data_IF_743134287565
#
_entry.id   IF_743134287565
#
_cell.length_a   1.000
_cell.length_b   1.000
_cell.length_c   1.000
_cell.angle_alpha   90.00
_cell.angle_beta   90.00
_cell.angle_gamma   90.00
#
_symmetry.space_group_name_H-M   'P 1'
#
loop_
_entity.id
_entity.type
_entity.pdbx_description
1 polymer ?
#
# COMPACT_ATOMS: atom_id res chain seq x y z
N UNK A 1 20.82 -37.83 11.98
CA UNK A 1 19.92 -36.59 12.03
C UNK A 1 20.25 -35.21 10.95
N UNK A 2 19.12 -35.06 10.33
CA UNK A 2 19.59 -34.04 9.36
C UNK A 2 19.13 -32.48 9.98
N UNK A 3 19.87 -31.84 10.21
CA UNK A 3 19.76 -30.40 10.72
C UNK A 3 18.63 -29.81 10.23
N UNK A 4 17.62 -29.73 9.85
CA UNK A 4 16.41 -28.57 9.43
C UNK A 4 17.28 -27.38 9.85
N UNK A 5 17.71 -26.63 8.86
CA UNK A 5 18.17 -25.17 8.83
C UNK A 5 17.09 -24.69 8.52
N UNK A 6 16.86 -23.81 9.94
CA UNK A 6 15.60 -23.07 10.21
C UNK A 6 15.95 -21.96 9.23
N UNK A 7 15.03 -22.23 7.94
CA UNK A 7 14.51 -20.99 7.09
C UNK A 7 14.72 -19.62 7.92
N UNK A 8 15.46 -18.42 7.66
CA UNK A 8 15.05 -17.19 7.96
C UNK A 8 14.02 -16.78 7.14
N UNK A 9 13.61 -15.13 7.51
CA UNK A 9 12.24 -14.46 6.68
C UNK A 9 13.36 -14.01 5.68
N UNK A 10 14.56 -13.43 5.61
CA UNK A 10 15.57 -13.21 4.60
C UNK A 10 15.72 -14.43 3.55
N UNK A 11 15.88 -15.50 4.18
CA UNK A 11 15.91 -16.42 2.86
C UNK A 11 15.06 -17.33 1.97
N UNK A 12 13.86 -17.15 2.61
CA UNK A 12 12.23 -17.53 2.10
C UNK A 12 12.41 -15.90 0.83
N UNK A 13 12.71 -14.96 1.52
CA UNK A 13 12.11 -13.46 0.22
C UNK A 13 13.23 -13.55 -0.59
N UNK A 14 14.70 -13.83 -0.18
CA UNK A 14 15.67 -14.17 -1.60
C UNK A 14 14.88 -15.58 -2.76
N UNK A 15 15.18 -16.59 -2.27
CA UNK A 15 14.38 -17.79 -2.74
C UNK A 15 13.03 -17.56 -3.60
N UNK A 16 12.21 -16.78 -3.31
CA UNK A 16 11.02 -16.47 -3.88
C UNK A 16 11.28 -15.45 -5.00
N UNK A 17 12.19 -14.17 -4.51
CA UNK A 17 12.75 -13.36 -5.60
C UNK A 17 13.76 -13.94 -6.83
N UNK A 18 14.59 -14.74 -6.21
CA UNK A 18 15.46 -15.91 -6.94
C UNK A 18 14.10 -16.90 -8.06
N UNK A 19 13.16 -17.22 -7.76
CA UNK A 19 12.48 -17.82 -8.74
C UNK A 19 11.28 -16.70 -9.45
N UNK A 20 10.71 -15.90 -8.68
CA UNK A 20 10.08 -14.99 -9.52
C UNK A 20 11.23 -14.14 -10.84
N UNK A 21 12.65 -14.01 -10.75
CA UNK A 21 12.88 -13.43 -11.62
C UNK A 21 13.74 -14.76 -12.80
N UNK A 22 13.83 -16.03 -12.44
CA UNK A 22 14.43 -16.93 -13.09
C UNK A 22 13.59 -17.73 -14.06
N UNK A 23 12.09 -17.98 -13.17
CA UNK A 23 11.12 -18.93 -13.44
C UNK A 23 9.70 -18.37 -13.06
N UNK A 24 9.12 -17.21 -14.15
CA UNK A 24 7.56 -16.85 -13.95
C UNK A 24 6.80 -17.84 -13.72
N UNK A 25 6.30 -18.91 -14.98
CA UNK A 25 5.81 -20.04 -14.67
C UNK A 25 5.50 -20.52 -13.36
N UNK A 26 6.68 -20.98 -12.90
CA UNK A 26 6.97 -21.52 -11.22
C UNK A 26 6.59 -20.82 -10.29
N UNK A 27 7.21 -19.49 -10.36
CA UNK A 27 6.43 -18.39 -9.53
C UNK A 27 4.48 -18.41 -9.60
N UNK A 28 4.10 -18.01 -10.66
CA UNK A 28 2.89 -18.21 -10.69
C UNK A 28 2.02 -18.83 -10.16
N UNK A 29 3.01 -20.66 -10.16
CA UNK A 29 2.17 -21.57 -9.63
C UNK A 29 2.32 -21.50 -7.97
N UNK A 30 3.13 -20.82 -7.35
CA UNK A 30 3.12 -20.83 -6.30
C UNK A 30 2.66 -19.98 -5.72
N UNK A 31 1.90 -18.49 -6.28
CA UNK A 31 1.46 -17.79 -5.75
C UNK A 31 -0.17 -18.54 -5.55
N UNK A 32 -0.61 -18.99 -6.66
CA UNK A 32 -1.69 -19.77 -6.93
C UNK A 32 -1.78 -21.19 -5.50
N UNK A 33 -1.06 -21.96 -5.03
CA UNK A 33 -0.77 -23.40 -4.32
C UNK A 33 -0.65 -22.32 -3.06
N UNK A 34 -0.05 -20.98 -2.84
CA UNK A 34 -0.43 -20.46 -1.44
C UNK A 34 -1.31 -19.78 -1.25
N UNK A 35 -1.78 -18.58 -1.95
CA UNK A 35 -2.74 -17.42 -2.03
C UNK A 35 -4.11 -17.80 -2.20
N UNK A 36 -5.38 -18.13 -1.53
CA UNK A 36 -6.43 -18.28 -1.22
C UNK A 36 -7.06 -16.85 -1.43
N UNK A 37 -7.51 -16.17 -2.41
CA UNK A 37 -8.24 -14.88 -2.27
C UNK A 37 -9.70 -15.03 -1.66
N UNK A 38 -10.28 -16.06 -1.73
CA UNK A 38 -11.68 -16.18 -1.23
C UNK A 38 -11.82 -16.31 0.33
N UNK A 39 -10.06 -16.28 0.98
CA UNK A 39 -9.78 -16.67 2.54
C UNK A 39 -9.70 -15.13 2.89
N UNK A 40 -9.13 -14.38 1.66
CA UNK A 40 -8.39 -13.33 2.25
C UNK A 40 -9.54 -11.86 2.04
N UNK A 41 -10.36 -12.07 0.91
CA UNK A 41 -11.58 -11.31 0.80
C UNK A 41 -12.84 -11.28 1.97
N UNK A 42 -13.01 -10.52 2.49
CA UNK A 42 -14.40 -10.34 3.45
C UNK A 42 -15.42 -10.53 2.29
N UNK A 43 -16.17 -11.48 3.14
CA UNK A 43 -17.13 -11.37 2.71
C UNK A 43 -18.34 -10.15 2.37
N UNK A 44 -18.23 -8.78 3.34
CA UNK A 44 -18.59 -8.25 2.97
C UNK A 44 -18.10 -7.54 2.00
N UNK A 45 -17.11 -7.64 1.54
CA UNK A 45 -16.77 -7.77 -0.40
C UNK A 45 -17.36 -7.98 -1.10
N UNK A 46 -17.61 -9.46 -1.11
CA UNK A 46 -18.06 -10.24 -1.72
C UNK A 46 -19.49 -9.75 -2.05
N UNK A 47 -20.73 -9.72 -1.21
CA UNK A 47 -21.85 -8.95 -1.14
C UNK A 47 -21.96 -7.28 -1.77
N UNK A 48 -21.34 -6.60 -1.50
CA UNK A 48 -21.09 -5.78 -2.01
C UNK A 48 -20.45 -5.48 -3.58
N UNK A 49 -19.71 -6.32 -3.93
CA UNK A 49 -19.50 -6.33 -5.50
C UNK A 49 -20.68 -6.88 -6.37
N UNK A 50 -21.55 -7.84 -5.59
CA UNK A 50 -22.41 -8.88 -6.52
C UNK A 50 -23.74 -8.30 -5.90
N UNK A 51 -23.61 -7.46 -5.61
CA UNK A 51 -25.25 -6.43 -5.16
C UNK A 51 -26.49 -7.23 -5.75
N UNK A 52 -27.15 -7.55 -4.71
CA UNK A 52 -28.36 -8.02 -5.37
C UNK A 52 -29.27 -6.98 -6.38
N UNK A 53 -28.84 -5.90 -6.26
CA UNK A 53 -29.72 -4.68 -7.31
C UNK A 53 -29.02 -4.33 -8.36
N UNK A 54 -29.38 -4.33 -9.42
CA UNK A 54 -28.75 -3.77 -10.78
C UNK A 54 -28.30 -4.61 -11.50
N UNK A 55 -27.57 -4.15 -12.36
CA UNK A 55 -26.56 -5.30 -13.60
C UNK A 55 -26.01 -5.90 -12.85
N UNK A 56 -25.55 -7.46 -13.59
CA UNK A 56 -24.64 -8.20 -13.01
C UNK A 56 -22.88 -8.33 -13.68
N UNK A 57 -22.27 -8.11 -12.39
CA UNK A 57 -20.74 -8.06 -12.88
C UNK A 57 -20.30 -8.68 -13.93
N UNK A 58 -20.40 -8.96 -14.82
CA UNK A 58 -19.14 -8.73 -15.71
C UNK A 58 -17.84 -9.56 -15.69
N UNK A 59 -17.03 -9.24 -14.44
CA UNK A 59 -15.57 -9.48 -14.41
C UNK A 59 -15.99 -10.05 -13.11
N UNK A 60 -15.09 -11.13 -12.56
CA UNK A 60 -14.69 -12.04 -11.37
C UNK A 60 -14.06 -10.56 -10.31
N UNK A 61 -14.58 -11.09 -9.05
CA UNK A 61 -14.15 -9.94 -8.11
C UNK A 61 -12.66 -10.53 -7.94
N UNK A 62 -12.56 -12.11 -8.00
CA UNK A 62 -11.22 -12.61 -8.02
C UNK A 62 -10.38 -11.82 -8.57
N UNK A 63 -10.76 -11.73 -10.20
CA UNK A 63 -9.79 -11.38 -11.37
C UNK A 63 -9.61 -10.30 -11.13
N UNK A 64 -10.10 -9.04 -10.76
CA UNK A 64 -10.13 -7.70 -10.23
C UNK A 64 -8.66 -7.74 -9.44
N UNK A 65 -8.96 -8.22 -8.17
CA UNK A 65 -7.87 -8.32 -7.15
C UNK A 65 -6.12 -9.03 -7.88
N UNK A 66 -6.37 -10.18 -8.73
CA UNK A 66 -5.35 -10.89 -8.86
C UNK A 66 -4.59 -9.99 -10.03
N UNK A 67 -5.49 -9.11 -10.85
CA UNK A 67 -5.06 -7.91 -11.57
C UNK A 67 -3.92 -6.87 -11.20
N UNK A 68 -4.59 -6.23 -10.22
CA UNK A 68 -3.93 -5.28 -9.07
C UNK A 68 -2.88 -6.38 -8.74
N UNK A 69 -2.95 -7.20 -7.85
CA UNK A 69 -1.54 -7.85 -7.30
C UNK A 69 -0.57 -7.93 -8.62
N UNK A 70 -0.69 -8.63 -9.78
CA UNK A 70 0.19 -8.66 -10.75
C UNK A 70 0.73 -7.39 -11.14
N UNK A 71 0.07 -6.24 -10.93
CA UNK A 71 0.62 -5.35 -11.76
C UNK A 71 1.11 -4.52 -10.30
N UNK A 72 1.16 -5.13 -9.06
CA UNK A 72 2.32 -4.85 -8.49
C UNK A 72 3.49 -5.95 -8.02
N UNK A 73 3.31 -6.70 -8.33
CA UNK A 73 4.65 -7.64 -8.80
C UNK A 73 5.20 -7.22 -9.84
N UNK A 74 4.73 -7.43 -10.72
CA UNK A 74 5.93 -7.29 -11.71
C UNK A 74 6.48 -5.74 -11.70
N UNK A 75 5.51 -5.09 -11.05
CA UNK A 75 5.91 -3.57 -11.14
C UNK A 75 5.84 -2.79 -12.78
N UNK A 76 4.96 -2.79 -12.92
CA UNK A 76 3.70 -2.59 -13.97
C UNK A 76 3.08 -0.91 -13.11
N UNK A 77 3.93 -0.09 -14.33
CA UNK A 77 3.55 1.63 -13.90
C UNK A 77 2.06 2.10 -14.17
N UNK A 78 1.52 1.07 -14.59
CA UNK A 78 0.55 2.35 -15.92
C UNK A 78 -0.73 0.67 -15.49
N UNK A 79 -2.31 1.36 -15.58
CA UNK A 79 -2.98 0.04 -15.74
C UNK A 79 -3.43 -0.15 -17.12
N UNK A 80 -2.80 0.95 -18.21
CA UNK A 80 -2.97 0.70 -19.45
C UNK A 80 -1.65 -0.38 -19.80
N UNK A 81 -0.59 -0.48 -19.01
CA UNK A 81 0.62 -1.33 -19.69
C UNK A 81 -0.11 -3.03 -19.08
N UNK A 82 -0.98 -2.50 -17.64
CA UNK A 82 -1.38 -3.76 -17.35
C UNK A 82 -2.04 -4.57 -18.00
N UNK A 83 -3.16 -4.04 -19.01
CA UNK A 83 -4.22 -4.57 -19.36
C UNK A 83 -3.28 -5.17 -21.28
N UNK A 84 -2.53 -4.43 -21.76
CA UNK A 84 -1.97 -4.99 -22.76
C UNK A 84 -1.27 -6.48 -22.21
N UNK A 85 -0.47 -5.93 -21.19
CA UNK A 85 0.34 -7.23 -20.85
C UNK A 85 -1.30 -8.81 -20.66
N UNK A 86 -2.57 -8.38 -20.05
CA UNK A 86 -3.23 -9.23 -20.07
C UNK A 86 -3.97 -9.73 -21.18
N UNK A 87 -4.16 -8.75 -21.96
CA UNK A 87 -4.12 -9.26 -23.81
C UNK A 87 -3.50 -9.98 -24.36
N UNK A 88 -2.20 -9.96 -24.48
CA UNK A 88 -1.20 -10.37 -25.03
C UNK A 88 -0.54 -11.32 -24.48
N UNK A 89 -0.05 -11.35 -23.34
CA UNK A 89 -0.13 -12.83 -22.21
C UNK A 89 -1.03 -14.04 -21.90
N UNK A 90 -1.78 -15.20 -22.46
CA UNK A 90 -2.58 -15.81 -22.40
C UNK A 90 -2.43 -16.17 -20.82
N UNK A 91 -1.49 -16.65 -20.71
CA UNK A 91 -0.67 -17.38 -19.38
C UNK A 91 -1.42 -16.64 -18.10
N UNK A 92 -0.91 -15.19 -18.35
CA UNK A 92 -1.31 -13.88 -17.44
C UNK A 92 -2.86 -13.72 -17.66
N UNK A 93 -3.21 -13.83 -18.42
CA UNK A 93 -5.18 -13.72 -18.52
C UNK A 93 -5.22 -14.78 -17.32
N UNK A 94 -5.00 -16.12 -17.79
CA UNK A 94 -5.67 -17.42 -17.44
C UNK A 94 -5.61 -17.30 -15.62
N UNK A 95 -4.44 -17.02 -15.10
CA UNK A 95 -4.28 -17.11 -13.99
C UNK A 95 -4.36 -15.80 -13.20
N UNK A 96 -5.27 -14.73 -13.70
CA UNK A 96 -6.28 -14.37 -13.51
C UNK A 96 -7.47 -14.43 -13.10
N UNK A 97 -7.95 -15.28 -13.83
CA UNK A 97 -9.61 -15.68 -14.13
C UNK A 97 -9.95 -14.95 -14.96
N UNK A 98 -9.80 -14.48 -16.07
CA UNK A 98 -10.24 -13.55 -16.85
C UNK A 98 -10.78 -14.19 -18.61
N UNK A 99 -11.87 -14.28 -18.83
CA UNK A 99 -12.36 -15.00 -19.92
C UNK A 99 -12.16 -13.94 -20.81
N UNK A 100 -12.15 -12.63 -20.45
CA UNK A 100 -12.62 -10.91 -21.22
C UNK A 100 -11.95 -10.28 -20.85
N UNK A 101 -10.57 -9.57 -21.05
CA UNK A 101 -9.63 -8.24 -20.26
C UNK A 101 -10.74 -7.20 -20.31
N UNK A 102 -10.76 -6.50 -19.14
CA UNK A 102 -11.61 -5.10 -19.26
C UNK A 102 -11.22 -4.11 -20.04
N UNK A 103 -11.65 -3.03 -19.90
CA UNK A 103 -11.73 -1.92 -20.38
C UNK A 103 -10.67 -0.92 -18.99
N UNK A 104 -9.89 0.11 -19.43
CA UNK A 104 -9.42 0.91 -18.51
C UNK A 104 -10.19 1.69 -17.57
N UNK A 105 -11.31 2.05 -17.96
CA UNK A 105 -12.22 2.38 -17.47
C UNK A 105 -12.91 2.16 -16.12
N UNK A 106 -12.97 0.60 -16.36
CA UNK A 106 -13.42 -0.53 -15.62
C UNK A 106 -12.68 -0.49 -14.44
N UNK A 107 -10.91 -0.81 -14.54
CA UNK A 107 -10.26 -0.52 -13.41
C UNK A 107 -9.92 0.40 -12.69
N UNK A 108 -9.86 1.51 -13.46
CA UNK A 108 -10.34 2.42 -12.42
C UNK A 108 -11.59 2.98 -11.41
N UNK A 109 -12.59 2.54 -12.32
CA UNK A 109 -13.99 2.27 -11.26
C UNK A 109 -13.91 1.57 -10.40
N UNK A 110 -13.28 0.42 -10.73
CA UNK A 110 -13.54 -0.75 -9.78
C UNK A 110 -12.50 0.05 -8.39
N UNK A 111 -11.12 0.47 -8.47
CA UNK A 111 -10.19 1.27 -7.92
C UNK A 111 -11.39 2.31 -6.77
N UNK A 112 -12.01 3.03 -7.45
CA UNK A 112 -12.81 4.07 -6.77
C UNK A 112 -14.31 3.56 -6.38
N UNK A 113 -14.43 2.54 -6.52
CA UNK A 113 -16.02 2.44 -6.21
C UNK A 113 -15.56 1.08 -4.77
N UNK A 114 -14.55 0.81 -4.82
CA UNK A 114 -14.90 -0.27 -3.52
C UNK A 114 -12.69 -0.10 -3.09
N UNK A 115 -12.90 1.07 -3.00
CA UNK A 115 -11.38 1.74 -1.81
C UNK A 115 -11.90 1.13 -0.57
N UNK A 116 -12.98 1.53 -0.14
CA UNK A 116 -13.18 0.94 1.45
C UNK A 116 -12.82 -0.88 1.59
N UNK A 117 -13.45 -1.27 0.63
CA UNK A 117 -13.58 -3.03 0.87
C UNK A 117 -12.10 -3.21 0.15
N UNK A 118 -11.17 -2.53 -0.22
CA UNK A 118 -9.96 -2.66 -0.44
C UNK A 118 -8.82 -2.68 0.53
N UNK A 119 -9.60 -1.92 1.36
CA UNK A 119 -8.71 -2.02 2.74
C UNK A 119 -9.24 -2.74 3.64
N UNK A 120 -10.41 -3.33 3.65
CA UNK A 120 -11.29 -4.33 4.37
C UNK A 120 -10.35 -5.95 4.05
N UNK A 121 -10.03 -6.14 2.66
CA UNK A 121 -8.90 -7.08 2.12
C UNK A 121 -7.51 -7.06 2.76
N UNK A 122 -7.31 -5.49 2.99
CA UNK A 122 -5.55 -5.00 3.92
C UNK A 122 -5.75 -5.98 5.08
N UNK A 123 -6.63 -5.16 5.75
CA UNK A 123 -6.91 -5.58 7.55
C UNK A 123 -6.76 -7.02 7.64
N UNK A 124 -7.71 -7.81 6.59
CA UNK A 124 -8.27 -9.36 6.63
C UNK A 124 -6.23 -10.00 6.62
N UNK A 125 -5.89 -9.49 5.49
CA UNK A 125 -4.50 -10.16 5.20
C UNK A 125 -3.34 -9.47 6.30
N UNK A 126 -3.69 -8.22 7.69
CA UNK A 126 -2.88 -8.33 8.25
C UNK A 126 -3.43 -9.34 9.34
N UNK A 127 -5.09 -9.52 9.60
CA UNK A 127 -5.65 -10.58 11.02
C UNK A 127 -4.61 -12.21 10.51
N UNK A 128 -4.71 -12.10 8.57
CA UNK A 128 -4.22 -13.96 8.76
C UNK A 128 -2.69 -14.07 8.62
N UNK A 129 -1.83 -13.25 8.60
CA UNK A 129 -0.68 -13.22 8.55
C UNK A 129 0.15 -13.19 9.71
N UNK A 130 -0.89 -12.15 11.22
CA UNK A 130 -0.42 -12.59 12.12
C UNK A 130 -0.01 -13.34 13.05
N UNK A 131 -0.48 -14.74 13.04
CA UNK A 131 -0.15 -15.72 13.53
C UNK A 131 0.92 -16.31 12.88
N UNK A 132 1.06 -16.58 11.70
CA UNK A 132 2.22 -16.85 10.30
C UNK A 132 3.54 -16.14 11.33
N UNK A 133 3.52 -14.49 11.36
CA UNK A 133 4.46 -13.48 11.89
C UNK A 133 4.82 -14.39 13.47
N UNK A 134 4.17 -14.43 14.44
CA UNK A 134 4.36 -14.76 15.92
C UNK A 134 4.87 -16.61 15.87
N UNK A 135 4.96 -17.00 14.93
CA UNK A 135 5.38 -18.29 14.43
C UNK A 135 6.58 -18.42 14.10
N UNK A 136 7.40 -16.93 13.37
CA UNK A 136 8.77 -16.92 13.14
C UNK A 136 9.26 -16.50 13.98
N UNK A 137 9.32 -15.98 14.89
CA UNK A 137 9.42 -14.61 15.08
C UNK A 137 8.47 -13.57 16.50
N UNK A 138 8.21 -14.35 18.07
CA UNK A 138 6.87 -13.88 18.70
C UNK A 138 7.70 -12.56 19.06
N UNK A 139 9.44 -12.25 18.88
CA UNK A 139 9.64 -11.03 19.77
C UNK A 139 9.99 -10.34 18.71
N UNK A 140 10.13 -10.61 17.83
CA UNK A 140 10.32 -9.70 16.29
C UNK A 140 8.76 -9.54 16.04
N UNK A 141 7.83 -10.33 15.97
CA UNK A 141 5.97 -10.11 15.42
C UNK A 141 5.60 -8.89 16.36
N UNK A 142 6.10 -9.18 18.04
CA UNK A 142 5.32 -7.73 18.81
C UNK A 142 6.26 -6.93 19.08
N UNK A 143 7.29 -6.58 17.91
CA UNK A 143 7.66 -5.02 17.69
C UNK A 143 6.76 -4.50 16.86
N UNK A 144 6.71 -3.15 17.19
CA UNK A 144 6.18 -2.20 16.22
C UNK A 144 7.36 -1.03 16.07
N UNK A 145 7.54 -1.17 14.30
CA UNK A 145 7.97 0.08 13.61
C UNK A 145 7.30 1.19 13.00
N UNK A 146 7.30 2.57 13.57
CA UNK A 146 6.57 3.24 12.86
C UNK A 146 7.43 4.14 12.10
N UNK A 147 6.77 4.65 10.98
CA UNK A 147 7.91 5.89 9.40
C UNK A 147 6.76 6.44 9.54
N UNK A 148 6.96 7.94 9.24
CA UNK A 148 5.86 8.68 7.86
C UNK A 148 6.82 8.87 6.76
N UNK A 149 6.30 8.61 5.73
CA UNK A 149 6.51 9.02 4.20
C UNK A 149 5.61 10.33 3.79
N UNK A 150 5.60 10.59 2.23
CA UNK A 150 5.05 11.03 1.46
C UNK A 150 5.03 10.47 0.25
N UNK A 151 3.63 10.51 -0.48
CA UNK A 151 3.56 10.05 -1.82
C UNK A 151 2.93 10.97 -3.16
N UNK A 152 4.07 11.30 -3.80
CA UNK A 152 3.89 12.35 -4.27
C UNK A 152 3.01 12.59 -5.65
N UNK A 153 2.35 13.67 -5.56
CA UNK A 153 1.16 13.53 -5.98
C UNK A 153 1.31 14.18 -7.52
N UNK A 154 0.37 13.95 -8.75
CA UNK A 154 -0.04 14.06 -9.97
C UNK A 154 -0.38 15.48 -9.95
N UNK A 155 0.22 16.95 -9.54
CA UNK A 155 0.25 17.85 -9.38
C UNK A 155 0.96 19.13 -10.30
N UNK A 156 0.64 20.38 -10.72
CA UNK A 156 0.84 21.19 -11.71
C UNK A 156 2.80 21.42 -10.70
N UNK A 157 2.40 21.73 -9.70
CA UNK A 157 3.77 22.04 -8.92
C UNK A 157 5.00 21.21 -9.10
N UNK A 158 4.36 19.69 -8.71
CA UNK A 158 5.56 18.58 -9.47
C UNK A 158 6.25 18.93 -10.60
N UNK A 159 5.89 19.63 -11.76
CA UNK A 159 6.25 19.44 -12.70
C UNK A 159 7.43 20.32 -12.51
N UNK A 160 8.86 19.83 -13.16
CA UNK A 160 10.02 20.54 -13.06
C UNK A 160 9.77 21.71 -13.65
N UNK A 161 9.27 22.16 -15.09
CA UNK A 161 8.96 23.40 -15.74
C UNK A 161 8.32 24.77 -14.43
N UNK A 162 7.45 24.14 -13.86
CA UNK A 162 7.13 25.01 -12.59
C UNK A 162 8.10 25.72 -12.26
N UNK A 163 8.69 24.91 -11.03
CA UNK A 163 9.94 24.93 -10.54
C UNK A 163 10.99 26.01 -10.68
N UNK A 164 11.00 25.16 -12.22
CA UNK A 164 12.36 26.17 -13.08
C UNK A 164 11.94 27.97 -13.41
N UNK A 165 10.86 27.44 -13.80
CA UNK A 165 10.00 29.17 -14.14
C UNK A 165 10.35 30.04 -12.90
N UNK A 166 10.18 29.92 -11.87
CA UNK A 166 10.30 30.75 -10.71
C UNK A 166 11.96 30.42 -10.41
N UNK A 167 12.62 29.89 -10.27
CA UNK A 167 14.29 29.85 -9.92
C UNK A 167 14.76 31.03 -11.19
N UNK A 168 14.79 30.17 -12.58
CA UNK A 168 14.76 31.46 -13.75
C UNK A 168 14.45 33.10 -13.15
N UNK A 169 13.24 33.07 -13.17
CA UNK A 169 12.84 34.50 -12.61
C UNK A 169 13.75 35.65 -11.31
N UNK A 170 13.96 34.28 -10.52
CA UNK A 170 14.43 34.43 -8.88
C UNK A 170 15.89 35.31 -9.70
N UNK A 171 16.77 33.91 -10.04
CA UNK A 171 17.94 34.88 -10.61
C UNK A 171 18.02 35.61 -11.18
N UNK A 172 17.00 36.10 -12.33
CA UNK A 172 17.27 37.20 -13.02
C UNK A 172 16.73 38.48 -12.40
N UNK A 173 16.11 38.35 -10.79
CA UNK A 173 16.31 39.55 -9.95
C UNK A 173 16.86 39.55 -9.53
N UNK A 174 17.92 38.73 -8.78
CA UNK A 174 19.15 38.20 -8.09
C UNK A 174 20.22 39.29 -9.05
N UNK A 175 20.61 38.95 -10.35
CA UNK A 175 21.29 39.65 -11.20
C UNK A 175 20.85 41.00 -10.97
N UNK A 176 19.90 41.87 -11.40
CA UNK A 176 19.21 42.94 -11.19
C UNK A 176 19.54 43.82 -10.43
N UNK A 177 20.17 43.22 -8.76
CA UNK A 177 19.36 43.50 -7.59
C UNK A 177 20.91 43.51 -7.04
N UNK A 178 22.16 42.98 -7.48
CA UNK A 178 23.37 42.92 -7.21
C UNK A 178 23.13 42.12 -5.87
N UNK A 179 22.38 40.91 -5.79
CA UNK A 179 22.65 40.08 -4.44
C UNK A 179 23.70 39.24 -4.61
N UNK A 180 24.54 39.17 -3.03
CA UNK A 180 25.76 39.00 -2.67
C UNK A 180 25.38 37.63 -2.64
N UNK A 181 26.31 36.83 -2.77
CA UNK A 181 27.02 34.95 -3.42
C UNK A 181 26.14 34.36 -2.19
N UNK A 182 25.70 34.87 -0.99
CA UNK A 182 25.22 34.43 0.27
C UNK A 182 23.81 33.74 -0.57
N UNK A 183 23.09 34.68 -1.58
CA UNK A 183 21.64 34.33 -2.10
C UNK A 183 21.43 33.08 -2.68
N UNK A 184 20.58 32.56 -2.29
CA UNK A 184 19.92 30.80 -3.46
C UNK A 184 19.25 30.97 -3.47
N UNK A 185 19.02 30.97 -4.74
CA UNK A 185 17.65 31.44 -5.69
C UNK A 185 16.74 29.99 -5.72
N UNK A 186 17.63 28.88 -5.66
CA UNK A 186 16.81 27.05 -5.64
C UNK A 186 15.92 27.51 -4.16
N UNK A 187 16.40 28.09 -2.94
CA UNK A 187 16.21 28.09 -1.37
C UNK A 187 14.96 28.90 -1.41
N UNK A 188 15.23 30.08 -2.29
CA UNK A 188 14.11 30.82 -2.53
C UNK A 188 13.11 31.36 -3.08
N UNK A 189 12.91 30.05 -4.83
CA UNK A 189 12.06 29.41 -5.44
C UNK A 189 10.90 28.58 -4.31
N UNK A 190 11.92 27.78 -3.89
CA UNK A 190 10.61 27.11 -3.05
C UNK A 190 9.85 27.69 -1.67
N UNK A 191 10.51 28.35 -1.15
CA UNK A 191 9.73 28.91 0.33
C UNK A 191 8.76 30.12 -0.53
N UNK A 192 9.08 30.73 -2.11
CA UNK A 192 8.11 31.33 -2.61
C UNK A 192 6.91 30.54 -3.42
N UNK A 193 7.21 29.21 -3.32
CA UNK A 193 5.91 28.64 -4.02
C UNK A 193 4.86 28.25 -2.60
N UNK A 194 3.44 27.54 -3.49
CA UNK A 194 2.41 27.57 -2.59
C UNK A 194 2.54 26.51 -1.28
N UNK A 195 2.20 26.49 -0.27
CA UNK A 195 2.25 25.73 0.58
C UNK A 195 1.23 24.70 0.19
N UNK A 196 0.40 24.91 -0.64
CA UNK A 196 -0.50 23.34 -1.02
C UNK A 196 -0.19 23.47 -2.09
N UNK A 197 -0.93 22.33 -3.29
CA UNK A 197 -1.28 22.56 -4.86
C UNK A 197 -2.43 23.01 -5.03
N UNK A 198 -2.10 24.14 -6.03
CA UNK A 198 -3.64 25.24 -6.65
C UNK A 198 -4.90 24.04 -6.87
N UNK A 199 -4.74 22.86 -7.56
CA UNK A 199 -5.64 21.71 -7.82
C UNK A 199 -6.26 20.80 -6.71
N UNK A 200 -5.25 20.70 -5.72
CA UNK A 200 -5.36 19.90 -4.75
C UNK A 200 -4.96 20.33 -3.26
N UNK A 201 -5.98 21.13 -2.68
CA UNK A 201 -5.31 21.97 -1.06
C UNK A 201 -4.66 21.04 -0.29
N UNK A 202 -5.43 19.68 -0.30
CA UNK A 202 -5.01 18.27 0.82
C UNK A 202 -3.31 18.30 0.49
N UNK A 203 -2.86 18.63 -0.46
CA UNK A 203 -1.88 17.77 -0.77
C UNK A 203 -0.68 19.26 -0.52
N UNK A 204 0.55 18.66 -0.05
CA UNK A 204 0.98 20.17 0.75
C UNK A 204 2.97 19.75 0.23
N UNK A 205 3.33 20.54 0.32
CA UNK A 205 4.76 20.63 0.07
C UNK A 205 5.72 20.28 1.25
N UNK A 206 6.49 19.02 0.76
CA UNK A 206 7.62 18.30 1.80
C UNK A 206 8.85 17.94 1.02
N UNK A 207 9.57 17.82 1.97
CA UNK A 207 10.82 17.36 1.69
C UNK A 207 10.80 15.61 1.55
N UNK A 208 10.86 14.98 0.79
CA UNK A 208 10.90 13.85 0.69
C UNK A 208 11.92 13.15 0.25
N UNK A 209 12.44 11.92 0.26
CA UNK A 209 14.08 11.31 -0.45
C UNK A 209 14.77 12.33 -1.01
N UNK A 210 14.99 13.32 -0.25
CA UNK A 210 16.09 14.47 -0.73
C UNK A 210 15.69 15.59 -1.59
N UNK A 211 14.54 16.08 -2.09
CA UNK A 211 13.99 16.95 -2.72
C UNK A 211 12.23 17.27 -2.42
N UNK A 212 12.27 18.80 -2.78
CA UNK A 212 11.12 19.34 -2.11
C UNK A 212 9.77 18.80 -3.33
N UNK A 213 8.32 18.26 -3.05
CA UNK A 213 7.58 18.01 -3.67
C UNK A 213 6.22 18.04 -3.09
N UNK A 214 5.18 18.10 -3.53
CA UNK A 214 3.63 18.08 -3.79
C UNK A 214 3.28 16.74 -3.38
N UNK A 215 2.96 16.49 -1.90
CA UNK A 215 2.41 15.19 -1.62
C UNK A 215 1.80 14.77 -0.28
N UNK A 216 1.21 13.57 -0.60
CA UNK A 216 0.02 13.06 -0.06
C UNK A 216 1.14 12.59 1.33
N UNK A 217 0.61 13.10 2.61
CA UNK A 217 1.24 12.32 3.90
C UNK A 217 0.53 11.15 4.46
N UNK A 218 1.38 10.54 4.66
CA UNK A 218 0.77 8.90 5.04
C UNK A 218 1.91 8.25 6.51
N UNK A 219 1.76 7.69 7.89
CA UNK A 219 2.22 6.85 7.90
C UNK A 219 2.34 5.16 7.98
N UNK A 220 3.25 4.80 7.66
CA UNK A 220 3.13 2.72 7.75
C UNK A 220 3.72 2.40 8.93
N UNK A 221 3.03 1.81 9.61
CA UNK A 221 3.51 1.01 10.74
C UNK A 221 3.98 -1.03 10.24
N UNK A 222 5.18 -1.45 10.35
CA UNK A 222 5.54 -2.43 10.63
C UNK A 222 6.00 -3.80 11.82
N UNK A 223 6.07 -4.72 11.53
CA UNK A 223 6.30 -5.78 12.89
C UNK A 223 7.97 -5.37 12.68
N UNK A 224 8.37 -6.18 13.39
CA UNK A 224 9.51 -6.12 13.46
C UNK A 224 10.76 -7.28 12.55
N UNK A 225 9.86 -7.99 11.81
CA UNK A 225 9.75 -8.70 10.50
C UNK A 225 9.69 -8.46 8.83
N UNK A 226 9.39 -6.63 9.18
CA UNK A 226 9.23 -5.60 8.13
C UNK A 226 7.77 -5.84 7.35
N UNK A 227 7.12 -6.65 8.08
CA UNK A 227 5.88 -6.89 7.36
C UNK A 227 4.38 -5.69 7.85
N UNK A 228 3.84 -5.41 6.58
CA UNK A 228 2.74 -3.94 7.23
C UNK A 228 2.08 -4.10 7.69
N UNK A 229 1.73 -3.39 8.76
CA UNK A 229 0.51 -3.60 10.11
C UNK A 229 -0.58 -2.48 9.74
N UNK A 230 -0.38 -1.65 9.36
CA UNK A 230 -0.85 -0.47 8.90
C UNK A 230 -0.32 0.59 8.13
N UNK A 231 -1.75 1.11 7.43
CA UNK A 231 -1.43 2.40 6.43
C UNK A 231 -2.55 3.58 6.75
N UNK A 232 -1.90 4.57 7.26
CA UNK A 232 -2.66 5.68 7.63
C UNK A 232 -2.29 6.99 6.73
N UNK A 233 -3.44 7.59 6.49
CA UNK A 233 -3.18 8.73 5.39
C UNK A 233 -3.91 9.65 5.75
N UNK A 234 -2.88 11.34 6.32
CA UNK A 234 -3.23 12.58 6.99
C UNK A 234 -3.71 13.25 6.10
N UNK A 235 -4.71 13.68 6.63
CA UNK A 235 -5.21 15.19 5.88
C UNK A 235 -4.51 16.51 6.08
N UNK A 236 -5.25 17.05 5.35
CA UNK A 236 -4.29 18.85 5.68
C UNK A 236 -4.90 19.23 7.05
N UNK A 237 -6.02 19.08 7.50
CA UNK A 237 -6.35 19.86 8.55
C UNK A 237 -5.99 18.77 9.89
N UNK A 238 -5.40 17.46 10.00
CA UNK A 238 -4.97 16.43 10.90
C UNK A 238 -3.37 16.73 11.11
N UNK A 239 -2.40 17.25 9.73
CA UNK A 239 -1.25 17.34 9.47
C UNK A 239 -1.45 18.63 10.38
N UNK A 240 -2.35 20.03 10.03
CA UNK A 240 -2.11 21.24 10.56
C UNK A 240 -2.41 21.47 11.90
N UNK A 241 -2.50 20.14 12.49
CA UNK A 241 -3.21 20.65 13.86
C UNK A 241 -2.45 19.34 14.73
N UNK A 242 -1.63 18.60 13.84
CA UNK A 242 -0.48 17.78 14.96
C UNK A 242 0.64 17.74 14.46
N UNK A 243 1.67 18.11 14.94
CA UNK A 243 2.88 18.22 14.95
C UNK A 243 3.72 16.88 14.42
N UNK A 244 4.67 16.25 13.63
CA UNK A 244 5.06 15.05 12.74
C UNK A 244 5.32 14.19 14.71
N UNK A 245 5.72 14.38 15.68
CA UNK A 245 5.63 13.79 16.48
C UNK A 245 4.46 13.58 17.36
N UNK A 246 3.65 14.51 17.43
CA UNK A 246 2.25 14.07 18.12
C UNK A 246 1.59 13.01 16.79
N UNK A 247 1.51 13.15 15.70
CA UNK A 247 1.20 12.70 14.76
C UNK A 247 1.62 10.88 14.89
N UNK A 248 2.94 10.75 14.89
CA UNK A 248 3.54 9.73 15.76
C UNK A 248 3.24 9.14 16.96
N UNK A 249 2.89 9.49 17.64
CA UNK A 249 2.83 9.47 19.09
C UNK A 249 1.26 8.62 19.35
N UNK A 250 0.15 9.75 17.97
CA UNK A 250 -1.17 9.36 18.33
C UNK A 250 -0.84 7.97 17.29
N UNK A 251 -0.35 7.78 16.56
CA UNK A 251 -0.61 6.53 15.43
C UNK A 251 0.04 5.36 16.38
N UNK A 252 1.18 5.65 16.79
CA UNK A 252 1.47 4.46 17.75
C UNK A 252 0.08 3.86 18.88
N UNK A 253 -0.28 5.03 19.56
CA UNK A 253 -1.41 4.69 20.35
C UNK A 253 -2.57 3.65 20.24
N UNK A 254 -2.90 4.35 18.75
CA UNK A 254 -4.15 3.69 17.96
C UNK A 254 -3.58 3.20 17.87
N UNK A 255 -2.55 2.54 16.86
CA UNK A 255 -2.25 1.11 16.47
C UNK A 255 -2.54 -0.06 17.87
N UNK A 256 -1.69 0.80 19.13
CA UNK A 256 -1.53 -0.27 20.32
C UNK A 256 -2.95 -0.69 20.60
N UNK A 257 -3.76 0.35 20.92
CA UNK A 257 -5.40 0.12 21.35
C UNK A 257 -5.65 -1.22 20.06
N UNK A 258 -5.76 -0.77 18.86
CA UNK A 258 -6.13 -1.52 17.52
C UNK A 258 -5.68 -2.79 17.41
N UNK A 259 -4.21 -2.94 17.84
CA UNK A 259 -3.77 -4.83 18.08
C UNK A 259 -4.24 -5.89 19.24
N UNK A 260 -4.51 -4.52 20.54
CA UNK A 260 -5.14 -5.38 21.83
C UNK A 260 -6.45 -5.72 21.67
N UNK A 261 -6.96 -5.09 21.47
CA UNK A 261 -8.15 -5.43 20.59
C UNK A 261 -8.42 -6.77 19.34
N UNK A 262 -7.63 -6.44 18.40
CA UNK A 262 -7.45 -7.48 17.73
C UNK A 262 -7.23 -9.15 18.47
N UNK A 263 -5.98 -9.10 19.25
CA UNK A 263 -5.20 -10.05 20.01
C UNK A 263 -6.42 -10.58 21.16
N UNK A 264 -7.62 -9.76 21.64
CA UNK A 264 -8.38 -9.91 22.08
C UNK A 264 -9.63 -10.99 21.77
N UNK A 265 -10.08 -10.28 20.40
CA UNK A 265 -10.68 -10.93 19.66
C UNK A 265 -10.15 -12.74 19.10
N UNK A 266 -9.28 -12.38 18.48
CA UNK A 266 -8.39 -14.02 18.30
C UNK A 266 -8.46 -14.70 19.69
N UNK A 267 -8.27 -14.39 20.86
CA UNK A 267 -8.01 -15.22 21.87
C UNK A 267 -9.32 -15.64 22.03
N UNK A 268 -10.17 -14.91 22.08
CA UNK A 268 -11.71 -15.07 22.26
C UNK A 268 -12.77 -15.98 21.35
N UNK A 269 -11.98 -16.41 20.01
CA UNK A 269 -12.21 -16.56 18.73
C UNK A 269 -11.50 -18.50 19.20
N UNK A 270 -10.59 -18.10 19.10
CA UNK A 270 -9.62 -19.61 19.92
C UNK A 270 -10.34 -20.18 21.03
N UNK A 271 -10.48 -19.77 21.68
CA UNK A 271 -11.08 -20.28 23.21
C UNK A 271 -12.22 -20.52 22.85
N UNK A 272 -13.12 -19.86 21.94
CA UNK A 272 -14.67 -20.52 21.14
C UNK A 272 -14.86 -21.88 20.94
N UNK A 273 -13.45 -21.82 19.84
CA UNK A 273 -13.19 -23.37 18.92
C UNK A 273 -12.32 -24.36 19.59
N UNK A 274 -11.97 -24.16 21.05
CA UNK A 274 -11.43 -24.85 21.71
C UNK A 274 -13.02 -25.39 22.67
N UNK A 275 -13.48 -24.77 22.80
CA UNK A 275 -14.73 -25.51 23.84
C UNK A 275 -15.88 -26.12 22.90
N UNK A 276 -15.37 -25.36 21.30
CA UNK A 276 -16.62 -26.48 20.09
C UNK A 276 -15.94 -27.77 19.86
N UNK A 277 -14.88 -27.69 20.26
CA UNK A 277 -14.05 -29.13 20.05
C UNK A 277 -14.01 -29.76 21.52
N UNK A 278 -14.46 -29.02 22.78
CA UNK A 278 -14.60 -30.26 23.33
C UNK A 278 -16.22 -30.64 23.93
N UNK A 279 -16.87 -29.51 23.62
CA UNK A 279 -17.92 -30.02 23.14
C UNK A 279 -18.67 -31.18 21.75
N UNK A 280 -17.76 -31.92 21.05
CA UNK A 280 -17.89 -32.67 19.75
C UNK A 280 -17.37 -33.93 20.51
N UNK A 281 -16.79 -34.14 22.07
CA UNK A 281 -15.72 -35.31 21.97
C UNK A 281 -16.37 -35.84 23.65
N UNK A 282 -18.06 -35.42 24.06
CA UNK A 282 -18.59 -35.99 24.52
C UNK A 282 -20.25 -35.85 24.00
#
# INVERSE_FOLDING_TARGET
MIPQKQLSLADIFEDCKNIHDSDKPQFLSLLEKHIDLDEIIPTSFFNHYYAATGRNRKYPLTAMLWALIIQRLFSIPTDSLLLIFLHYSRPLRDFCGFNKVPDASKITRFKQDFLPDLQSVFDNLVDITEPICQNIDSNLASMLLFDTSGIEAYVTENNPKYANRIIKQLKAYARSNNFNSSYDPYKAAYAAMPTSASSNHEVKQQYINGHFCYAYKFGITTNGLGIVRSIDFYNKDYIASHPDIVVEKTSFRLIRISLLKRNRILQMKTNLLLTQKLYCLH
#
